data_IF_957682997574
#
_entry.id   IF_957682997574
#
_cell.length_a   1.000
_cell.length_b   1.000
_cell.length_c   1.000
_cell.angle_alpha   90.00
_cell.angle_beta   90.00
_cell.angle_gamma   90.00
#
_symmetry.space_group_name_H-M   'P 1'
#
loop_
_entity.id
_entity.type
_entity.pdbx_description
1 polymer ?
#
# COMPACT_ATOMS: atom_id res chain seq x y z
N UNK A 1 -10.07 10.00 6.45
CA UNK A 1 -9.26 8.36 5.74
C UNK A 1 -10.49 7.30 6.34
N UNK A 2 -10.33 7.23 7.41
CA UNK A 2 -11.19 6.44 8.04
C UNK A 2 -12.55 5.84 7.52
N UNK A 3 -13.43 6.90 7.43
CA UNK A 3 -14.63 7.22 6.69
C UNK A 3 -14.91 6.77 5.57
N UNK A 4 -13.83 7.19 4.85
CA UNK A 4 -13.51 6.42 3.09
C UNK A 4 -13.54 5.29 2.65
N UNK A 5 -12.51 4.89 4.10
CA UNK A 5 -12.46 3.49 3.90
C UNK A 5 -13.51 2.04 4.47
N UNK A 6 -13.78 2.66 5.13
CA UNK A 6 -14.99 1.77 5.75
C UNK A 6 -16.48 2.10 5.61
N UNK A 7 -16.98 3.45 4.73
CA UNK A 7 -18.25 3.76 4.54
C UNK A 7 -19.69 2.69 3.76
N UNK A 8 -18.65 1.43 3.37
CA UNK A 8 -19.42 0.86 2.36
C UNK A 8 -19.04 -0.97 2.37
N UNK A 9 -20.06 -1.81 2.28
CA UNK A 9 -19.69 -3.11 1.66
C UNK A 9 -18.89 -3.29 0.28
N UNK A 10 -18.49 -2.25 -0.09
CA UNK A 10 -17.87 -2.76 -1.34
C UNK A 10 -16.28 -2.27 -1.33
N UNK A 11 -15.18 -2.30 -2.03
CA UNK A 11 -14.32 -2.11 -2.27
C UNK A 11 -13.87 -0.58 -2.26
N UNK A 12 -12.73 -0.58 -1.11
CA UNK A 12 -12.86 1.23 -1.22
C UNK A 12 -11.52 1.38 -1.53
N UNK A 13 -11.11 2.71 -1.85
CA UNK A 13 -9.72 3.00 -2.30
C UNK A 13 -9.89 4.32 -2.41
N UNK A 14 -8.61 4.87 -2.02
CA UNK A 14 -8.07 6.54 -1.50
C UNK A 14 -6.60 6.41 -2.16
N UNK A 15 -6.57 7.67 -2.92
CA UNK A 15 -5.19 8.18 -3.22
C UNK A 15 -4.95 9.60 -2.53
N UNK A 16 -3.43 8.76 -1.53
CA UNK A 16 -3.18 10.09 -0.98
C UNK A 16 -2.04 10.69 -1.95
N UNK A 17 -2.62 12.02 -2.79
CA UNK A 17 -1.41 12.81 -3.71
C UNK A 17 -1.11 14.10 -2.97
N UNK A 18 0.47 14.52 -3.57
CA UNK A 18 0.84 15.81 -3.48
C UNK A 18 2.29 15.77 -3.75
N UNK A 19 3.15 16.87 -3.37
CA UNK A 19 4.51 16.73 -3.33
C UNK A 19 5.08 15.82 -2.72
N UNK A 20 6.42 15.69 -3.37
CA UNK A 20 7.40 14.80 -2.45
C UNK A 20 7.69 15.10 -1.25
N UNK A 21 8.11 14.20 -0.35
CA UNK A 21 8.26 14.43 1.14
C UNK A 21 7.61 15.18 1.86
N UNK A 22 6.10 15.58 1.53
CA UNK A 22 5.24 16.05 2.22
C UNK A 22 4.41 15.42 3.17
N UNK A 23 4.75 14.00 3.60
CA UNK A 23 4.24 12.77 4.95
C UNK A 23 3.24 11.82 3.89
N UNK A 24 2.78 11.67 2.79
CA UNK A 24 1.95 10.79 2.26
C UNK A 24 2.21 9.26 2.70
N UNK A 25 3.53 8.98 3.03
CA UNK A 25 4.04 7.58 3.45
C UNK A 25 3.40 7.35 4.24
N UNK A 26 4.41 8.70 5.68
CA UNK A 26 4.12 8.71 6.92
C UNK A 26 1.93 8.71 7.32
N UNK A 27 1.54 9.39 6.68
CA UNK A 27 0.31 9.06 6.57
C UNK A 27 -0.40 7.91 6.68
N UNK A 28 -0.20 6.97 5.68
CA UNK A 28 -0.63 5.65 5.46
C UNK A 28 0.16 4.89 6.67
N UNK A 29 1.23 4.77 7.25
CA UNK A 29 1.57 4.02 7.87
C UNK A 29 0.73 4.61 9.38
N UNK A 30 0.98 5.73 9.66
CA UNK A 30 0.04 6.52 11.05
C UNK A 30 -1.75 5.87 10.82
N UNK A 31 -1.86 5.72 10.26
CA UNK A 31 -3.01 4.88 9.27
C UNK A 31 -3.58 3.84 10.02
N UNK A 32 -2.81 2.73 9.36
CA UNK A 32 -2.20 1.43 9.33
C UNK A 32 -2.12 1.10 11.43
N UNK A 33 -1.13 2.19 11.63
CA UNK A 33 -0.77 2.21 13.12
C UNK A 33 -2.65 2.54 14.15
N UNK A 34 -3.27 3.28 14.13
CA UNK A 34 -4.15 3.30 14.50
C UNK A 34 -5.30 2.25 14.10
N UNK A 35 -5.55 1.81 12.99
CA UNK A 35 -6.54 1.05 12.66
C UNK A 35 -6.06 -0.75 12.15
N UNK A 36 -5.21 -1.20 12.26
CA UNK A 36 -4.86 -2.42 12.02
C UNK A 36 -5.81 -3.56 12.54
N UNK A 37 -6.09 -3.12 13.79
CA UNK A 37 -7.17 -4.55 14.09
C UNK A 37 -8.60 -4.59 13.40
N UNK A 38 -8.54 -3.59 12.42
CA UNK A 38 -9.73 -3.65 11.33
C UNK A 38 -9.31 -4.62 10.50
N UNK A 39 -8.51 -4.92 10.37
CA UNK A 39 -7.57 -6.00 8.90
C UNK A 39 -7.40 -7.02 9.19
N UNK A 40 -7.58 -8.04 8.47
CA UNK A 40 -6.95 -9.18 8.81
C UNK A 40 -5.82 -9.55 8.37
N UNK A 41 -5.33 -8.50 7.26
CA UNK A 41 -3.96 -8.87 6.18
C UNK A 41 -3.84 -7.65 5.81
N UNK A 42 -2.40 -6.99 5.97
CA UNK A 42 -1.84 -5.77 5.17
C UNK A 42 -0.83 -5.55 4.89
N UNK A 43 -0.96 -4.93 3.53
CA UNK A 43 -0.10 -5.50 2.31
C UNK A 43 0.52 -4.39 1.61
N UNK A 44 1.86 -4.28 2.41
CA UNK A 44 2.53 -3.04 1.91
C UNK A 44 3.30 -3.42 0.43
N UNK A 45 3.05 -2.81 -1.12
CA UNK A 45 3.78 -2.35 -1.99
C UNK A 45 4.43 -1.39 -2.17
N UNK A 46 5.70 -1.71 -3.26
CA UNK A 46 6.30 -0.45 -3.92
C UNK A 46 6.05 -0.32 -4.90
N UNK A 47 5.25 0.45 -5.60
CA UNK A 47 4.71 0.65 -6.93
C UNK A 47 5.21 1.74 -7.25
N UNK A 48 6.79 2.10 -7.59
CA UNK A 48 7.50 3.05 -8.03
C UNK A 48 7.70 2.08 -9.95
N UNK A 49 7.91 1.06 -9.83
CA UNK A 49 7.97 0.40 -11.09
C UNK A 49 7.10 -0.97 -11.31
N UNK A 50 6.87 -1.86 -12.48
CA UNK A 50 6.16 -2.85 -12.52
C UNK A 50 6.98 -3.91 -11.91
N UNK A 51 8.73 -4.07 -11.73
CA UNK A 51 9.28 -5.17 -11.37
C UNK A 51 9.00 -5.07 -9.33
N UNK A 52 9.27 -3.93 -8.94
CA UNK A 52 9.13 -3.48 -7.68
C UNK A 52 7.93 -4.52 -7.28
N UNK A 53 6.73 -4.33 -7.87
CA UNK A 53 5.26 -4.62 -7.34
C UNK A 53 5.46 -5.56 -7.89
N UNK A 54 6.09 -6.52 -8.73
CA UNK A 54 6.18 -8.18 -8.87
C UNK A 54 6.28 -8.42 -7.74
N UNK A 55 8.09 -8.11 -7.10
CA UNK A 55 8.77 -8.60 -5.98
C UNK A 55 7.72 -8.23 -4.88
N UNK A 56 7.13 -7.32 -4.73
CA UNK A 56 6.53 -7.02 -3.57
C UNK A 56 5.41 -8.16 -3.59
N UNK A 57 4.62 -8.75 -4.56
CA UNK A 57 3.48 -9.93 -4.64
C UNK A 57 4.01 -11.02 -4.24
N UNK A 58 5.50 -11.27 -4.77
CA UNK A 58 5.99 -12.51 -4.31
C UNK A 58 6.32 -12.28 -2.94
N UNK A 59 6.85 -11.27 -2.04
CA UNK A 59 6.96 -11.27 -0.68
C UNK A 59 5.75 -11.76 -0.07
N UNK A 60 4.63 -10.80 -0.37
CA UNK A 60 3.09 -11.32 0.40
C UNK A 60 2.61 -12.45 0.05
N UNK A 61 2.99 -13.27 -0.90
CA UNK A 61 3.15 -14.81 -1.00
C UNK A 61 3.89 -16.00 -0.40
N UNK A 62 4.60 -15.35 -0.03
CA UNK A 62 5.74 -16.25 0.80
C UNK A 62 4.88 -16.20 2.34
N UNK A 63 4.74 -14.81 2.84
CA UNK A 63 4.29 -14.36 4.49
C UNK A 63 3.33 -15.04 3.99
N UNK A 64 2.35 -15.15 2.89
CA UNK A 64 0.86 -15.98 3.23
C UNK A 64 0.94 -17.85 3.54
N UNK A 65 2.13 -18.00 2.42
CA UNK A 65 2.29 -19.39 2.91
C UNK A 65 3.10 -20.19 4.08
N UNK A 66 3.63 -18.71 4.81
CA UNK A 66 4.20 -19.01 6.00
C UNK A 66 3.63 -18.81 7.10
N UNK A 67 2.35 -18.08 6.82
CA UNK A 67 1.40 -18.15 8.09
C UNK A 67 0.18 -19.23 7.70
N UNK A 68 -0.14 -19.37 6.22
CA UNK A 68 -1.49 -20.60 6.05
C UNK A 68 -0.46 -21.68 4.94
N UNK A 69 0.39 -22.31 5.07
CA UNK A 69 1.00 -23.43 4.63
C UNK A 69 -0.10 -24.15 3.72
N UNK A 70 -1.13 -24.99 4.24
CA UNK A 70 -2.00 -24.76 3.42
C UNK A 70 -3.02 -24.77 2.20
N UNK A 71 -2.38 -23.50 1.99
CA UNK A 71 -2.91 -22.56 0.95
C UNK A 71 -2.78 -22.73 -0.93
N UNK A 72 -3.62 -23.81 -1.54
CA UNK A 72 -3.12 -24.79 -2.34
C UNK A 72 -2.66 -23.84 -3.83
N UNK A 73 -3.67 -22.60 -3.96
CA UNK A 73 -3.77 -21.91 -4.58
C UNK A 73 -2.12 -21.20 -5.14
N UNK A 74 -1.11 -20.73 -4.11
CA UNK A 74 0.19 -20.12 -3.62
C UNK A 74 1.17 -20.95 -3.67
N UNK A 75 0.75 -22.18 -3.17
CA UNK A 75 1.95 -23.51 -2.66
C UNK A 75 1.85 -23.88 -4.31
N UNK A 76 1.16 -24.13 -5.52
CA UNK A 76 1.24 -24.30 -6.81
C UNK A 76 1.84 -23.53 -7.65
N UNK A 77 2.38 -22.52 -7.26
CA UNK A 77 2.91 -21.35 -8.04
C UNK A 77 4.44 -21.65 -7.46
N UNK A 78 5.84 -21.65 -8.86
CA UNK A 78 6.63 -21.07 -8.53
C UNK A 78 6.85 -19.19 -8.22
N UNK A 79 7.37 -19.56 -7.23
CA UNK A 79 7.66 -18.18 -6.59
C UNK A 79 9.13 -16.71 -7.68
N UNK A 80 9.84 -17.92 -8.41
CA UNK A 80 11.30 -16.97 -8.74
C UNK A 80 10.93 -17.02 -9.85
N UNK A 81 10.07 -18.11 -10.73
CA UNK A 81 10.12 -18.38 -12.10
C UNK A 81 9.55 -17.74 -12.52
N UNK A 82 8.00 -17.22 -11.76
CA UNK A 82 6.98 -16.26 -12.96
C UNK A 82 6.45 -15.63 -11.92
N UNK A 83 6.85 -14.41 -11.55
CA UNK A 83 6.01 -13.00 -10.94
C UNK A 83 4.72 -12.95 -11.37
N UNK A 84 4.52 -12.78 -12.67
CA UNK A 84 3.03 -12.68 -13.11
C UNK A 84 2.15 -13.52 -12.68
N UNK A 85 2.63 -15.13 -12.63
CA UNK A 85 1.75 -16.02 -12.16
C UNK A 85 1.53 -16.15 -10.67
N UNK A 86 2.50 -15.71 -9.73
CA UNK A 86 2.86 -14.94 -8.25
C UNK A 86 1.68 -13.71 -8.22
N UNK A 87 1.37 -12.98 -8.78
CA UNK A 87 0.65 -11.72 -8.58
C UNK A 87 -0.54 -12.10 -8.68
N UNK A 88 -0.80 -13.53 -9.80
CA UNK A 88 -2.19 -13.63 -9.84
C UNK A 88 -3.23 -15.03 -8.93
N UNK A 89 -1.93 -15.65 -8.40
CA UNK A 89 -2.32 -16.43 -7.40
C UNK A 89 -2.46 -15.74 -5.88
N UNK A 90 -1.80 -14.70 -5.80
CA UNK A 90 -1.95 -13.60 -4.52
C UNK A 90 -3.52 -12.52 -4.81
N UNK A 91 -3.93 -12.17 -6.11
CA UNK A 91 -5.32 -11.47 -6.61
C UNK A 91 -6.36 -12.81 -5.74
N UNK A 92 -5.97 -14.08 -6.82
CA UNK A 92 -7.18 -14.99 -6.52
C UNK A 92 -7.31 -14.75 -5.04
N UNK A 93 -6.58 -15.19 -4.24
CA UNK A 93 -6.32 -15.55 -2.52
C UNK A 93 -7.30 -14.48 -2.05
N UNK A 94 -6.68 -13.02 -2.56
CA UNK A 94 -7.28 -11.90 -1.62
C UNK A 94 -8.76 -11.98 -2.21
N UNK A 95 -9.05 -12.40 -3.43
CA UNK A 95 -11.06 -12.90 -3.69
C UNK A 95 -11.67 -13.59 -3.16
N UNK A 96 -11.27 -14.82 -2.39
CA UNK A 96 -11.81 -15.55 -1.79
C UNK A 96 -12.77 -15.05 -0.50
N UNK A 97 -13.94 -15.50 -0.43
CA UNK A 97 -14.62 -14.60 0.13
C UNK A 97 -14.68 -14.70 2.21
N UNK A 98 -13.76 -15.42 2.60
CA UNK A 98 -13.27 -15.45 3.61
C UNK A 98 -11.99 -14.39 4.17
N UNK A 99 -11.65 -14.08 2.97
CA UNK A 99 -10.67 -12.71 3.17
C UNK A 99 -11.13 -11.17 2.79
N UNK A 100 -12.57 -11.23 3.78
CA UNK A 100 -12.93 -9.64 3.11
C UNK A 100 -12.46 -8.42 3.57
N UNK A 101 -11.37 -8.73 4.67
CA UNK A 101 -10.82 -7.23 5.31
C UNK A 101 -9.13 -7.71 4.95
N UNK A 102 -8.98 -7.12 4.18
CA UNK A 102 -7.32 -6.78 3.64
C UNK A 102 -7.29 -5.35 3.55
N UNK A 103 -6.06 -4.65 3.17
CA UNK A 103 -5.64 -3.87 3.35
C UNK A 103 -4.04 -3.38 2.26
N UNK A 104 -4.58 -3.05 1.30
CA UNK A 104 -3.45 -2.60 0.62
C UNK A 104 -2.87 -1.13 0.18
N UNK A 105 -1.30 -1.56 0.06
CA UNK A 105 -0.77 0.29 0.30
C UNK A 105 0.17 -0.17 -0.98
N UNK A 106 -0.48 0.52 -2.04
CA UNK A 106 0.88 0.85 -3.28
C UNK A 106 1.50 2.29 -2.77
N UNK A 107 2.44 2.08 -2.59
CA UNK A 107 3.58 3.37 -2.21
C UNK A 107 4.21 3.49 -3.18
N UNK A 108 4.88 4.98 -3.58
CA UNK A 108 5.26 5.45 -4.49
C UNK A 108 4.47 5.12 -6.07
N UNK A 109 3.69 5.24 -5.97
CA UNK A 109 3.33 5.24 -7.36
C UNK A 109 2.99 6.87 -8.48
N UNK A 110 4.30 6.24 -8.70
CA UNK A 110 4.55 8.58 -9.30
C UNK A 110 4.95 8.48 -10.83
N UNK A 111 4.36 7.04 -11.25
CA UNK A 111 4.64 7.14 -12.39
C UNK A 111 3.42 6.38 -13.40
N UNK A 112 2.13 6.60 -13.21
CA UNK A 112 1.23 6.08 -13.61
C UNK A 112 1.11 5.86 -15.05
N UNK A 113 0.81 4.38 -15.37
CA UNK A 113 0.24 4.83 -17.25
C UNK A 113 -1.11 5.11 -17.08
N UNK A 114 -1.03 6.47 -18.17
CA UNK A 114 -2.31 7.26 -18.40
C UNK A 114 -2.15 7.52 -19.91
N UNK A 115 -3.13 7.93 -20.92
CA UNK A 115 -3.32 7.83 -21.91
C UNK A 115 -2.58 9.36 -22.06
N UNK A 116 -1.22 9.24 -23.08
CA UNK A 116 -0.62 9.92 -23.53
C UNK A 116 0.71 10.26 -22.45
N UNK A 117 0.58 9.59 -21.28
CA UNK A 117 2.12 8.76 -20.83
C UNK A 117 2.86 8.36 -21.84
N UNK A 118 4.12 8.35 -22.83
CA UNK A 118 4.81 7.80 -23.64
C UNK A 118 5.97 6.64 -23.07
N UNK A 119 5.88 7.07 -21.86
CA UNK A 119 7.18 6.00 -20.84
C UNK A 119 6.65 4.34 -20.74
N UNK A 120 7.55 4.03 -21.37
CA UNK A 120 7.51 2.48 -20.99
C UNK A 120 7.54 1.42 -19.99
N UNK A 121 8.33 2.34 -19.25
CA UNK A 121 7.86 2.53 -17.62
C UNK A 121 7.21 2.94 -16.52
N UNK A 122 6.07 3.09 -17.13
CA UNK A 122 4.75 3.52 -16.75
C UNK A 122 4.24 2.27 -16.36
N UNK A 123 3.75 2.52 -15.07
CA UNK A 123 2.71 1.27 -14.06
C UNK A 123 1.19 1.37 -14.42
N UNK A 124 0.67 0.48 -15.16
CA UNK A 124 -0.84 0.32 -14.75
C UNK A 124 -1.19 -0.21 -13.20
N UNK A 125 -1.61 0.35 -12.47
CA UNK A 125 -1.63 -0.14 -11.22
C UNK A 125 -2.99 -1.07 -11.23
N UNK A 126 -3.77 -1.18 -11.92
CA UNK A 126 -5.29 -2.06 -12.61
C UNK A 126 -5.07 -3.14 -12.48
N UNK A 127 -3.89 -3.75 -13.63
CA UNK A 127 -3.38 -4.62 -13.23
C UNK A 127 -3.02 -5.56 -12.10
N UNK A 128 -2.97 -4.91 -10.94
CA UNK A 128 -2.53 -5.59 -9.81
C UNK A 128 -3.51 -5.53 -9.20
N UNK A 129 -4.58 -4.99 -9.46
CA UNK A 129 -5.77 -4.94 -8.25
C UNK A 129 -6.40 -6.37 -8.42
N UNK A 130 -6.95 -6.69 -7.22
CA UNK A 130 -8.34 -7.91 -7.44
C UNK A 130 -8.98 -7.64 -7.76
N UNK A 131 -9.99 -8.67 -8.32
CA UNK A 131 -11.44 -8.16 -8.98
C UNK A 131 -12.13 -8.23 -8.03
N UNK A 132 -12.16 -8.61 -6.48
CA UNK A 132 -13.03 -8.29 -6.06
C UNK A 132 -13.70 -7.23 -5.50
N UNK A 133 -15.16 -7.22 -5.15
CA UNK A 133 -15.69 -6.04 -4.42
C UNK A 133 -15.44 -5.22 -3.10
N UNK A 134 -14.64 -6.44 -2.25
CA UNK A 134 -13.95 -6.39 -0.84
C UNK A 134 -12.83 -5.83 -1.20
N UNK A 135 -12.56 -5.14 0.50
CA UNK A 135 -11.09 -4.87 0.80
C UNK A 135 -10.89 -3.55 0.84
N UNK A 136 -9.71 -2.95 0.91
CA UNK A 136 -9.30 -1.43 1.09
C UNK A 136 -8.04 -1.14 0.23
N UNK A 137 -7.67 -0.27 -0.19
CA UNK A 137 -6.54 0.15 -0.68
C UNK A 137 -6.47 1.60 -0.69
N UNK A 138 -4.92 1.73 0.06
CA UNK A 138 -4.05 3.20 -0.15
C UNK A 138 -3.12 3.19 -1.37
N UNK A 139 -3.33 4.56 -1.78
CA UNK A 139 -2.44 4.65 -2.98
C UNK A 139 -1.70 5.67 -2.74
N UNK A 140 -0.18 6.08 -2.37
CA UNK A 140 0.64 7.27 -2.83
C UNK A 140 1.20 7.68 -3.52
N UNK A 141 0.89 8.45 -4.51
CA UNK A 141 1.57 9.61 -5.78
C UNK A 141 1.69 10.79 -5.09
N UNK A 142 2.84 11.46 -6.01
CA UNK A 142 2.92 12.91 -6.43
C UNK A 142 2.25 13.29 -7.34
N UNK A 143 1.79 12.25 -8.25
CA UNK A 143 0.78 12.34 -9.71
C UNK A 143 -0.25 12.95 -8.97
N UNK A 144 -1.32 13.92 -9.55
CA UNK A 144 -2.53 14.02 -9.39
C UNK A 144 -3.71 13.28 -10.78
N UNK A 145 -3.13 12.80 -11.19
CA UNK A 145 -3.55 11.80 -12.54
C UNK A 145 -4.29 10.79 -12.23
N UNK A 146 -4.23 10.17 -10.61
CA UNK A 146 -4.11 8.51 -10.58
C UNK A 146 -5.59 8.90 -10.13
N UNK A 147 -6.67 8.12 -10.78
CA UNK A 147 -8.11 8.20 -10.61
C UNK A 147 -9.07 7.20 -9.90
N UNK A 148 -7.64 6.16 -9.48
CA UNK A 148 -8.30 4.75 -9.02
C UNK A 148 -8.68 5.00 -7.81
N UNK A 149 -9.51 5.86 -6.74
CA UNK A 149 -10.25 5.97 -5.48
C UNK A 149 -10.33 7.09 -5.58
N UNK A 150 -11.04 7.09 -4.32
CA UNK A 150 -11.39 8.87 -3.65
C UNK A 150 -9.55 9.80 -3.56
N UNK A 151 -9.89 10.67 -4.12
CA UNK A 151 -8.62 11.48 -3.88
C UNK A 151 -8.70 12.13 -2.32
N UNK A 152 -7.54 12.58 -1.58
CA UNK A 152 -7.16 13.52 -0.83
C UNK A 152 -5.86 13.80 -1.02
N UNK A 153 -5.91 15.47 -1.37
CA UNK A 153 -4.50 16.48 -1.75
C UNK A 153 -3.85 16.26 0.01
N UNK A 154 -2.82 15.89 -0.35
CA UNK A 154 -1.87 16.15 0.90
C UNK A 154 -1.09 17.66 0.95
N UNK A 155 -1.48 18.55 1.86
CA UNK A 155 -0.86 19.66 1.40
C UNK A 155 0.11 20.00 2.89
N UNK A 156 1.05 20.86 2.90
CA UNK A 156 1.88 20.99 4.10
C UNK A 156 1.37 21.42 4.56
N UNK A 157 1.69 21.23 6.29
CA UNK A 157 1.36 21.85 7.74
C UNK A 157 1.82 23.58 7.35
N UNK A 158 0.36 23.90 7.50
CA UNK A 158 0.56 25.39 7.98
C UNK A 158 2.17 26.07 8.55
N UNK A 159 1.84 25.17 9.42
CA UNK A 159 3.34 25.50 10.91
C UNK A 159 4.37 24.54 11.33
N UNK A 160 5.44 24.73 11.28
CA UNK A 160 6.57 23.91 11.49
C UNK A 160 6.56 23.03 12.47
N UNK A 161 6.12 24.19 13.23
CA UNK A 161 5.56 23.26 15.27
C UNK A 161 4.69 22.26 15.24
N UNK A 162 3.58 21.98 14.32
CA UNK A 162 2.30 21.31 13.54
C UNK A 162 3.64 19.68 13.60
N UNK A 163 4.46 20.14 12.87
CA UNK A 163 5.35 18.95 12.10
C UNK A 163 6.12 18.44 12.95
N UNK A 164 6.61 19.04 13.92
CA UNK A 164 7.73 18.86 15.13
C UNK A 164 6.74 18.15 15.78
N UNK A 165 6.16 18.62 16.78
CA UNK A 165 4.94 17.27 16.74
C UNK A 165 4.60 15.92 16.62
N UNK A 166 4.49 16.40 15.30
CA UNK A 166 4.00 15.31 14.81
C UNK A 166 5.31 14.00 14.86
N UNK A 167 6.44 14.71 14.21
CA UNK A 167 7.69 13.87 14.54
C UNK A 167 8.25 13.25 15.59
N UNK A 168 8.07 13.92 16.93
CA UNK A 168 8.39 13.55 18.52
C UNK A 168 7.21 12.85 18.92
N UNK A 169 5.86 13.26 18.57
CA UNK A 169 4.70 11.52 18.78
C UNK A 169 5.29 10.75 18.11
N UNK A 170 5.52 10.85 16.58
CA UNK A 170 5.96 9.24 15.91
C UNK A 170 6.98 8.60 16.27
N UNK A 171 8.27 9.41 16.36
CA UNK A 171 9.67 8.96 17.22
C UNK A 171 9.90 8.47 18.86
N UNK A 172 8.74 8.16 19.53
CA UNK A 172 9.14 8.50 21.02
C UNK A 172 10.41 9.32 21.54
N UNK A 173 11.04 10.27 20.73
CA UNK A 173 11.83 10.66 21.11
C UNK A 173 11.74 12.09 21.96
N UNK A 174 12.22 13.04 22.59
CA UNK A 174 11.80 14.10 23.07
C UNK A 174 13.07 14.79 22.25
N UNK A 175 13.24 16.31 21.34
CA UNK A 175 14.16 16.65 20.64
C UNK A 175 14.63 16.13 19.35
N UNK A 176 14.28 16.62 18.65
CA UNK A 176 15.11 15.93 17.21
C UNK A 176 15.43 16.83 16.68
N UNK A 177 16.77 17.61 16.63
CA UNK A 177 17.47 18.53 16.08
C UNK A 177 18.48 17.56 14.99
N UNK A 178 18.28 17.74 13.89
CA UNK A 178 19.08 17.16 12.55
C UNK A 178 19.34 15.47 12.41
N UNK A 179 18.84 14.84 11.54
CA UNK A 179 19.28 14.53 10.24
C UNK A 179 19.35 12.51 10.71
N UNK A 180 18.85 11.78 9.99
CA UNK A 180 19.41 10.16 10.02
C UNK A 180 18.10 10.03 9.28
N UNK A 181 18.69 9.08 8.12
CA UNK A 181 17.84 8.08 7.25
C UNK A 181 17.28 7.36 7.82
N UNK A 182 15.93 6.94 7.66
CA UNK A 182 15.32 5.80 8.25
C UNK A 182 14.83 5.07 6.46
N UNK A 183 16.03 4.26 7.30
CA UNK A 183 15.68 2.67 6.25
C UNK A 183 14.74 1.87 7.35
N UNK A 184 13.62 1.94 7.15
CA UNK A 184 12.34 1.19 7.39
C UNK A 184 12.31 0.11 6.69
N UNK A 185 12.97 -0.96 7.06
CA UNK A 185 12.47 -2.61 5.81
C UNK A 185 11.15 -2.76 6.60
N UNK A 186 10.04 -1.88 6.28
CA UNK A 186 8.49 -2.43 6.13
C UNK A 186 7.70 -3.18 5.69
N UNK A 187 8.48 -4.54 5.77
CA UNK A 187 7.71 -5.75 5.45
C UNK A 187 7.17 -5.94 7.44
N UNK A 188 6.45 -5.40 7.77
CA UNK A 188 5.54 -5.44 8.66
C UNK A 188 4.54 -6.22 8.87
N UNK A 189 4.49 -7.46 8.76
CA UNK A 189 2.99 -8.03 8.22
C UNK A 189 2.32 -8.41 9.54
N UNK A 190 1.04 -7.91 9.87
CA UNK A 190 0.28 -7.83 11.06
C UNK A 190 -0.89 -8.66 10.61
N UNK A 191 -0.57 -10.00 11.42
CA UNK A 191 -1.81 -10.84 11.70
C UNK A 191 -2.20 -10.56 12.56
N UNK A 192 -3.60 -11.34 12.84
CA UNK A 192 -4.41 -10.83 14.15
C UNK A 192 -5.36 -12.29 13.43
#
# INVERSE_FOLDING_TARGET
>A
MYRLLHGHNTRSAVVLHGLGGIGKTQLAIEYVRRHKEKYTGIFWLNANDEDSLRLSFRDIAQQVLKHHPSTSMLASVDLEENLNQVVNAVKAWLEIPKNMRWLMIFDNYDNPRTTGNPDRSAVDVRRFLPGSDHGSIIITTRSSQVSQGRRIHVQKLPNTQEGLEILSNTSGRKGIENGMPFGICLCRFIWH
#
